data_IF_314675709272
#
_entry.id   IF_314675709272
#
_cell.length_a   1.000
_cell.length_b   1.000
_cell.length_c   1.000
_cell.angle_alpha   90.00
_cell.angle_beta   90.00
_cell.angle_gamma   90.00
#
_symmetry.space_group_name_H-M   'P 1'
#
loop_
_entity.id
_entity.type
_entity.pdbx_description
1 polymer ?
#
# COMPACT_ATOMS: atom_id res chain seq x y z
N UNK A 1 20.61 -34.01 36.60
CA UNK A 1 21.47 -33.51 35.20
C UNK A 1 20.56 -33.31 33.64
N UNK A 2 19.93 -34.14 33.40
CA UNK A 2 18.97 -34.12 32.60
C UNK A 2 17.88 -33.17 32.50
N UNK A 3 17.47 -32.37 33.62
CA UNK A 3 16.32 -32.03 33.83
C UNK A 3 16.64 -29.94 32.91
N UNK A 4 18.10 -29.58 32.81
CA UNK A 4 18.46 -28.41 32.29
C UNK A 4 18.39 -28.09 30.46
N UNK A 5 18.25 -29.90 29.67
CA UNK A 5 17.78 -29.95 28.85
C UNK A 5 16.78 -29.39 28.24
N UNK A 6 15.61 -29.65 28.89
CA UNK A 6 14.27 -29.20 28.80
C UNK A 6 13.98 -27.41 28.74
N UNK A 7 14.31 -27.03 29.22
CA UNK A 7 14.53 -25.04 29.47
C UNK A 7 15.03 -24.69 27.96
N UNK A 8 16.12 -24.87 27.19
CA UNK A 8 16.26 -24.55 26.21
C UNK A 8 15.62 -24.94 25.03
N UNK A 9 14.86 -25.93 25.03
CA UNK A 9 14.23 -25.85 23.38
C UNK A 9 12.82 -25.09 23.93
N UNK A 10 11.96 -24.43 24.98
CA UNK A 10 10.85 -23.57 25.03
C UNK A 10 11.36 -22.47 24.48
N UNK A 11 12.51 -21.52 24.51
CA UNK A 11 12.80 -20.46 24.37
C UNK A 11 12.80 -20.28 22.86
N UNK A 12 13.25 -21.13 22.22
CA UNK A 12 13.41 -21.40 20.53
C UNK A 12 12.16 -21.08 19.60
N UNK A 13 10.69 -21.11 20.41
CA UNK A 13 9.71 -20.90 19.81
C UNK A 13 8.85 -19.95 20.38
N UNK A 14 9.69 -19.18 21.39
CA UNK A 14 9.27 -17.61 21.34
C UNK A 14 9.89 -16.67 20.29
N UNK A 15 10.78 -17.08 19.68
CA UNK A 15 11.27 -16.15 18.59
C UNK A 15 11.11 -16.08 17.24
N UNK A 16 10.56 -17.64 16.92
CA UNK A 16 9.47 -17.48 15.91
C UNK A 16 8.01 -16.75 15.67
N UNK A 17 7.33 -16.78 16.70
CA UNK A 17 6.26 -16.21 17.28
C UNK A 17 6.21 -14.31 17.02
N UNK A 18 7.20 -14.15 17.00
CA UNK A 18 7.66 -12.13 16.95
C UNK A 18 7.57 -11.80 16.09
N UNK A 19 7.04 -12.46 14.63
CA UNK A 19 7.04 -11.58 13.56
C UNK A 19 5.38 -11.40 12.88
N UNK A 20 5.44 -9.55 13.01
CA UNK A 20 4.26 -9.52 12.97
C UNK A 20 4.36 -9.17 11.43
N UNK A 21 2.95 -9.59 10.66
CA UNK A 21 2.49 -9.33 9.20
C UNK A 21 2.01 -7.89 9.58
N UNK A 22 2.30 -7.19 8.25
CA UNK A 22 2.32 -5.44 8.35
C UNK A 22 1.01 -5.46 7.52
N UNK A 23 0.08 -5.07 7.38
CA UNK A 23 -1.08 -5.31 6.35
C UNK A 23 -1.36 -3.78 5.98
N UNK A 24 -1.53 -3.54 5.16
CA UNK A 24 -2.17 -1.98 4.91
C UNK A 24 -3.35 -1.74 4.56
N UNK A 25 -4.26 -0.85 4.32
CA UNK A 25 -5.44 -0.50 4.00
C UNK A 25 -5.84 0.21 3.22
N UNK A 26 -5.14 0.07 1.54
CA UNK A 26 -5.12 1.21 0.83
C UNK A 26 -6.21 2.09 0.71
N UNK A 27 -7.59 1.15 0.90
CA UNK A 27 -9.46 2.44 0.73
C UNK A 27 -8.39 3.63 2.40
N UNK A 28 -7.71 3.20 2.73
CA UNK A 28 -7.77 4.69 4.50
C UNK A 28 -6.77 5.49 3.97
N UNK A 29 -5.96 4.84 2.82
CA UNK A 29 -4.68 6.03 2.85
C UNK A 29 -5.31 7.02 2.66
N UNK A 30 -4.69 7.97 2.89
CA UNK A 30 -4.98 9.99 2.96
C UNK A 30 -3.83 10.33 2.18
N UNK A 31 -4.31 11.82 1.49
CA UNK A 31 -3.06 12.24 0.45
C UNK A 31 -1.56 12.61 1.75
N UNK A 32 -2.04 13.08 2.75
CA UNK A 32 -1.13 13.66 3.71
C UNK A 32 0.06 12.50 3.96
N UNK A 33 -0.84 10.94 4.13
CA UNK A 33 0.28 9.53 4.43
C UNK A 33 0.60 9.17 3.25
N UNK A 34 0.19 9.66 2.07
CA UNK A 34 0.53 9.05 1.06
C UNK A 34 1.83 10.14 0.75
N UNK A 35 1.86 11.26 0.80
CA UNK A 35 3.50 12.36 0.86
C UNK A 35 4.25 11.43 1.24
N UNK A 36 4.14 10.90 2.58
CA UNK A 36 5.50 10.26 3.44
C UNK A 36 6.18 9.22 3.28
N UNK A 37 4.54 8.64 2.72
CA UNK A 37 5.75 7.33 2.10
C UNK A 37 6.50 7.20 1.58
N UNK A 38 7.22 5.88 1.50
CA UNK A 38 8.43 5.61 0.84
C UNK A 38 8.31 5.20 -0.81
N UNK A 39 6.86 4.24 -0.77
CA UNK A 39 6.90 3.29 -1.48
C UNK A 39 5.37 3.45 -2.14
N UNK A 40 5.87 4.80 -2.97
CA UNK A 40 4.38 5.12 -2.99
C UNK A 40 3.93 4.78 -4.32
N UNK A 41 4.67 4.15 -5.68
CA UNK A 41 4.35 3.29 -6.60
C UNK A 41 3.73 2.43 -6.25
N UNK A 42 4.03 1.30 -5.18
CA UNK A 42 3.31 0.22 -4.77
C UNK A 42 2.01 0.80 -4.88
N UNK A 43 1.42 1.75 -4.02
CA UNK A 43 0.27 2.48 -3.57
C UNK A 43 -0.24 2.71 -4.98
N UNK A 44 0.35 3.17 -5.66
CA UNK A 44 -0.53 3.39 -7.30
C UNK A 44 -0.47 1.84 -8.39
N UNK A 45 0.38 1.59 -8.13
CA UNK A 45 0.49 -0.01 -9.12
C UNK A 45 -0.63 -0.71 -8.10
N UNK A 46 -1.06 -1.00 -6.98
CA UNK A 46 -1.84 -1.21 -6.50
C UNK A 46 -3.64 -0.81 -7.12
N UNK A 47 -3.51 0.42 -6.70
CA UNK A 47 -4.95 1.22 -7.61
C UNK A 47 -5.28 0.49 -8.99
N UNK A 48 -4.15 0.50 -9.29
CA UNK A 48 -4.18 0.41 -11.32
C UNK A 48 -4.63 -0.78 -11.22
N UNK A 49 -4.16 -2.14 -10.33
CA UNK A 49 -4.57 -3.19 -10.80
C UNK A 49 -6.08 -3.43 -10.37
N UNK A 50 -6.16 -3.03 -9.26
CA UNK A 50 -7.42 -2.98 -8.63
C UNK A 50 -8.79 -2.29 -9.78
N UNK A 51 -8.79 -1.24 -9.89
CA UNK A 51 -9.73 -0.85 -11.25
C UNK A 51 -9.55 -1.45 -12.38
N UNK A 52 -8.54 -2.02 -13.10
CA UNK A 52 -8.34 -2.87 -14.14
C UNK A 52 -8.90 -3.84 -13.84
N UNK A 53 -8.70 -4.48 -12.45
CA UNK A 53 -9.49 -6.30 -12.24
C UNK A 53 -10.69 -5.60 -12.52
N UNK A 54 -11.01 -4.91 -11.94
CA UNK A 54 -12.80 -4.89 -12.35
C UNK A 54 -13.34 -4.72 -13.68
N UNK A 55 -12.60 -3.86 -14.63
CA UNK A 55 -12.48 -4.01 -16.01
C UNK A 55 -12.01 -4.86 -16.75
N UNK A 56 -11.74 -6.49 -16.07
CA UNK A 56 -10.78 -7.59 -16.95
C UNK A 56 -9.87 -6.90 -17.54
N UNK A 57 -9.42 -5.98 -17.38
CA UNK A 57 -8.44 -5.29 -18.59
C UNK A 57 -6.79 -5.91 -18.18
N UNK A 58 -6.15 -6.68 -18.31
CA UNK A 58 -4.93 -6.93 -18.51
C UNK A 58 -3.60 -6.42 -18.00
N UNK A 59 -4.02 -5.12 -19.20
CA UNK A 59 -2.95 -4.71 -20.18
C UNK A 59 -2.89 -3.54 -19.07
N UNK A 60 -1.41 -3.21 -18.68
CA UNK A 60 -0.55 -1.79 -18.31
C UNK A 60 0.04 -0.83 -19.21
N UNK A 61 -0.21 0.00 -19.60
CA UNK A 61 0.31 0.82 -20.17
C UNK A 61 1.30 1.88 -19.33
N UNK A 62 2.46 1.07 -19.23
CA UNK A 62 3.16 2.10 -18.32
C UNK A 62 3.55 3.52 -18.33
N UNK A 63 3.67 3.86 -19.78
CA UNK A 63 3.83 5.53 -19.79
C UNK A 63 2.56 6.07 -19.03
N UNK A 64 1.35 5.86 -19.24
CA UNK A 64 -0.18 5.93 -18.80
C UNK A 64 -0.18 5.88 -16.87
N UNK A 65 0.95 5.18 -17.14
CA UNK A 65 0.93 4.34 -15.44
C UNK A 65 1.49 5.79 -14.49
N UNK A 66 2.73 5.57 -14.87
CA UNK A 66 3.66 7.06 -14.98
C UNK A 66 3.52 8.19 -14.81
N UNK A 67 2.48 8.88 -15.84
CA UNK A 67 1.95 9.75 -15.57
C UNK A 67 0.86 10.26 -14.31
N UNK A 68 0.52 9.23 -14.25
CA UNK A 68 -0.63 8.78 -13.23
C UNK A 68 -0.26 9.39 -12.11
N UNK A 69 1.00 8.11 -11.66
CA UNK A 69 1.64 8.26 -10.60
C UNK A 69 1.86 10.05 -10.38
N UNK A 70 2.75 10.70 -11.50
CA UNK A 70 3.08 11.83 -11.50
C UNK A 70 1.76 12.90 -10.89
N UNK A 71 0.70 12.67 -10.97
CA UNK A 71 -0.82 13.56 -11.08
C UNK A 71 -1.11 13.16 -9.79
N UNK A 72 -0.69 12.15 -9.13
CA UNK A 72 -1.29 11.90 -7.62
C UNK A 72 -0.38 12.39 -7.10
N UNK A 73 0.79 12.74 -6.88
CA UNK A 73 1.88 13.05 -6.25
C UNK A 73 1.76 14.59 -6.41
N UNK A 74 1.49 15.61 -7.33
CA UNK A 74 1.02 16.53 -7.53
C UNK A 74 -0.78 17.21 -6.82
N UNK A 75 -1.39 16.44 -6.96
CA UNK A 75 -3.08 16.55 -6.26
C UNK A 75 -2.19 16.35 -4.80
N UNK A 76 -1.78 15.12 -4.49
CA UNK A 76 -1.55 15.35 -2.83
C UNK A 76 -1.16 16.01 -2.13
N UNK A 77 0.42 17.22 -3.24
CA UNK A 77 0.61 18.13 -2.25
C UNK A 77 -0.20 19.48 -2.22
N UNK A 78 -1.27 19.80 -2.94
CA UNK A 78 -2.27 20.48 -2.60
C UNK A 78 -2.60 20.44 -1.13
N UNK A 79 -3.01 21.86 -0.27
CA UNK A 79 -3.53 21.42 0.82
C UNK A 79 -4.61 21.32 1.06
N UNK A 80 -5.60 21.21 0.02
CA UNK A 80 -7.28 21.07 -0.14
C UNK A 80 -7.11 19.44 0.12
N UNK A 81 -6.06 18.98 -0.22
CA UNK A 81 -6.41 17.50 -0.72
C UNK A 81 -5.73 16.42 0.82
N UNK A 82 -5.01 17.12 1.66
CA UNK A 82 -4.62 16.30 2.31
C UNK A 82 -4.98 15.21 3.33
N UNK A 83 -6.56 15.06 3.79
CA UNK A 83 -7.31 14.34 4.19
C UNK A 83 -8.02 13.97 3.72
N UNK A 84 -8.07 13.99 2.26
CA UNK A 84 -9.05 12.86 1.00
C UNK A 84 -8.20 11.74 0.74
N UNK A 85 -9.19 10.85 0.83
CA UNK A 85 -8.52 9.55 0.59
C UNK A 85 -7.89 9.44 -1.35
N UNK A 86 -6.68 8.67 -1.36
CA UNK A 86 -5.95 8.50 -2.40
C UNK A 86 -6.97 7.52 -3.33
N UNK A 87 -7.68 6.90 -2.81
CA UNK A 87 -8.82 6.03 -3.58
C UNK A 87 -9.69 6.87 -4.19
N UNK A 88 -10.56 7.94 -3.23
CA UNK A 88 -11.22 8.93 -3.75
C UNK A 88 -11.15 9.77 -4.73
N UNK A 89 -9.66 10.13 -4.84
CA UNK A 89 -9.12 10.41 -6.19
C UNK A 89 -9.39 9.75 -6.96
N UNK A 90 -8.22 9.00 -7.28
CA UNK A 90 -8.43 7.97 -8.24
C UNK A 90 -9.66 7.67 -9.14
N UNK A 91 -10.56 7.70 -8.46
CA UNK A 91 -12.47 7.42 -8.73
C UNK A 91 -12.92 8.65 -9.95
N UNK A 92 -12.70 9.90 -8.58
CA UNK A 92 -13.00 10.94 -9.56
C UNK A 92 -12.01 11.78 -10.60
N UNK A 93 -11.19 10.88 -11.05
CA UNK A 93 -10.12 11.42 -11.87
C UNK A 93 -10.52 10.41 -13.15
N UNK A 94 -11.13 9.54 -13.05
CA UNK A 94 -11.19 8.37 -13.84
C UNK A 94 -12.43 8.89 -15.05
N UNK A 95 -12.27 8.59 -16.51
CA UNK A 95 -13.22 8.87 -17.20
C UNK A 95 -14.87 7.57 -16.97
N UNK A 96 -15.69 9.10 -17.44
CA UNK A 96 -16.76 8.17 -16.81
C UNK A 96 -17.49 7.76 -18.00
#
# INVERSE_FOLDING_TARGET
>A
MLKLFVGTLLIAFVVQSARAQITVDISKITCDQFNVMEKQDSVAIWLSGFYHGQKRDPVLDMSSFEETVRKYRAMCRQADNFTRRIMELYESSQPK
#
